data_IF_217014773943
#
_entry.id   IF_217014773943
#
_cell.length_a   1.000
_cell.length_b   1.000
_cell.length_c   1.000
_cell.angle_alpha   90.00
_cell.angle_beta   90.00
_cell.angle_gamma   90.00
#
_symmetry.space_group_name_H-M   'P 1'
#
loop_
_entity.id
_entity.type
_entity.pdbx_description
1 polymer ?
#
# COMPACT_ATOMS: atom_id res chain seq x y z
N UNK A 1 -5.70 -18.21 3.93
CA UNK A 1 -7.23 -17.49 3.99
C UNK A 1 -7.03 -16.81 2.20
N UNK A 2 -7.00 -18.17 1.59
CA UNK A 2 -7.14 -17.18 0.18
C UNK A 2 -8.28 -16.52 -0.03
N UNK A 3 -7.57 -15.09 -0.28
CA UNK A 3 -8.64 -13.92 -0.40
C UNK A 3 -8.72 -14.07 -2.46
N UNK A 4 -10.01 -15.17 -2.68
CA UNK A 4 -10.17 -14.95 -4.08
C UNK A 4 -10.14 -13.65 -4.60
N UNK A 5 -9.99 -13.41 -5.60
CA UNK A 5 -10.15 -12.00 -6.68
C UNK A 5 -11.99 -11.17 -6.23
N UNK A 6 -11.68 -10.75 -5.36
CA UNK A 6 -13.07 -9.35 -5.09
C UNK A 6 -12.91 -9.29 -6.88
N UNK A 7 -13.77 -10.19 -7.72
CA UNK A 7 -14.27 -9.25 -8.83
C UNK A 7 -15.43 -8.15 -8.18
N UNK A 8 -14.63 -6.95 -8.38
CA UNK A 8 -15.78 -5.63 -7.95
C UNK A 8 -16.36 -5.58 -9.56
N UNK A 9 -16.70 -6.51 -9.98
CA UNK A 9 -17.85 -6.32 -11.42
C UNK A 9 -19.20 -5.42 -11.13
N UNK A 10 -18.42 -3.89 -11.77
CA UNK A 10 -20.20 -3.38 -12.02
C UNK A 10 -19.94 -2.13 -11.04
N UNK A 11 -19.44 -1.52 -10.18
CA UNK A 11 -19.25 -0.07 -9.67
C UNK A 11 -18.97 0.71 -10.92
N UNK A 12 -19.30 1.96 -11.23
CA UNK A 12 -19.09 2.66 -12.00
C UNK A 12 -18.51 3.66 -11.19
N UNK A 13 -16.59 3.63 -12.25
CA UNK A 13 -15.94 4.98 -11.51
C UNK A 13 -15.67 6.19 -11.04
N UNK A 14 -15.89 6.23 -9.73
CA UNK A 14 -16.73 7.58 -9.35
C UNK A 14 -15.22 8.84 -9.53
N UNK A 15 -15.19 9.86 -10.77
CA UNK A 15 -14.30 10.61 -10.54
C UNK A 15 -14.61 11.44 -9.26
N UNK A 16 -13.19 11.80 -8.78
CA UNK A 16 -13.30 12.97 -7.53
C UNK A 16 -13.45 14.61 -7.68
N UNK A 17 -13.97 15.21 -7.55
CA UNK A 17 -14.28 16.52 -7.33
C UNK A 17 -12.92 17.21 -7.06
N UNK A 18 -12.59 18.45 -7.25
CA UNK A 18 -11.76 19.35 -6.12
C UNK A 18 -11.32 18.89 -4.90
N UNK A 19 -12.81 19.29 -4.38
CA UNK A 19 -13.12 18.99 -2.98
C UNK A 19 -12.49 17.77 -2.00
N UNK A 20 -13.10 16.82 -2.99
CA UNK A 20 -12.92 15.45 -2.55
C UNK A 20 -11.72 15.21 -2.86
N UNK A 21 -10.69 15.74 -3.67
CA UNK A 21 -9.31 15.61 -3.68
C UNK A 21 -8.68 16.34 -2.62
N UNK A 22 -9.26 17.31 -2.09
CA UNK A 22 -8.56 17.66 -0.40
C UNK A 22 -8.84 16.90 0.31
N UNK A 23 -9.74 16.50 0.68
CA UNK A 23 -9.73 15.27 1.94
C UNK A 23 -9.53 14.44 1.38
N UNK A 24 -9.22 13.08 0.92
CA UNK A 24 -8.43 12.65 0.05
C UNK A 24 -6.94 12.60 0.46
N UNK A 25 -6.39 14.30 0.06
CA UNK A 25 -4.86 14.69 0.69
C UNK A 25 -4.68 14.53 1.93
N UNK A 26 -5.89 14.98 3.00
CA UNK A 26 -5.99 15.11 4.32
C UNK A 26 -5.67 13.89 4.85
N UNK A 27 -6.96 12.39 4.89
CA UNK A 27 -6.78 10.80 4.44
C UNK A 27 -5.23 10.77 4.58
N UNK A 28 -5.01 10.88 3.36
CA UNK A 28 -3.29 10.19 2.60
C UNK A 28 -2.02 10.56 3.54
N UNK A 29 -2.20 11.80 4.18
CA UNK A 29 -1.17 12.96 4.98
C UNK A 29 -1.28 12.22 6.42
N UNK A 30 -2.59 11.40 7.14
CA UNK A 30 -2.76 11.39 8.08
C UNK A 30 -2.60 9.48 8.33
N UNK A 31 -2.64 8.65 7.14
CA UNK A 31 -2.03 7.49 6.82
C UNK A 31 -0.28 7.82 7.09
N UNK A 32 0.15 8.41 6.40
CA UNK A 32 1.24 8.90 5.73
C UNK A 32 2.32 9.25 7.52
N UNK A 33 1.39 9.93 8.23
CA UNK A 33 1.75 10.32 9.76
C UNK A 33 2.04 9.12 10.65
N UNK A 34 1.44 8.14 10.64
CA UNK A 34 1.34 6.84 11.19
C UNK A 34 2.40 5.99 11.03
N UNK A 35 3.07 5.91 9.52
CA UNK A 35 4.17 5.45 9.07
C UNK A 35 5.08 5.95 9.53
N UNK A 36 5.70 7.75 9.63
CA UNK A 36 6.34 8.17 10.06
C UNK A 36 6.59 8.01 11.91
N UNK A 37 5.28 8.45 12.24
CA UNK A 37 5.62 7.57 13.96
C UNK A 37 6.03 6.46 14.10
N UNK A 38 5.96 5.48 13.21
CA UNK A 38 6.09 4.13 13.17
C UNK A 38 7.90 3.87 12.89
N UNK A 39 8.97 5.10 12.66
CA UNK A 39 10.16 4.67 12.37
C UNK A 39 10.56 5.01 13.54
N UNK A 40 10.35 5.31 14.38
CA UNK A 40 11.30 5.48 15.86
C UNK A 40 11.25 4.13 16.19
N UNK A 41 10.49 3.40 16.10
CA UNK A 41 10.04 1.97 16.87
C UNK A 41 10.29 0.93 16.24
N UNK A 42 10.20 0.67 14.93
CA UNK A 42 10.30 -0.35 14.12
C UNK A 42 12.04 -1.06 13.76
N UNK A 43 12.46 -1.73 14.79
CA UNK A 43 13.73 -2.05 15.13
C UNK A 43 13.96 -3.64 15.48
N UNK A 44 15.15 -4.20 15.23
CA UNK A 44 15.32 -5.50 15.99
C UNK A 44 14.78 -5.67 17.21
N UNK A 45 14.22 -6.42 17.32
CA UNK A 45 13.75 -7.39 18.55
C UNK A 45 12.46 -6.69 18.88
N UNK A 46 11.73 -5.80 18.28
CA UNK A 46 10.08 -5.60 18.46
C UNK A 46 9.31 -6.65 17.41
N UNK A 47 8.01 -6.48 18.50
CA UNK A 47 7.02 -7.81 17.61
C UNK A 47 6.31 -7.15 16.27
N UNK A 48 5.61 -7.72 15.76
CA UNK A 48 4.83 -7.21 14.22
C UNK A 48 3.38 -7.03 15.66
N UNK A 49 2.61 -7.36 16.37
CA UNK A 49 1.92 -7.02 17.88
C UNK A 49 2.10 -5.89 18.43
N UNK A 50 3.12 -5.81 18.70
CA UNK A 50 3.76 -4.11 19.29
C UNK A 50 3.66 -3.19 18.10
N UNK A 51 4.08 -3.44 17.21
CA UNK A 51 4.03 -2.70 15.85
C UNK A 51 2.27 -1.91 15.57
N UNK A 52 1.64 -3.03 15.91
CA UNK A 52 0.12 -3.08 15.42
C UNK A 52 -0.28 -2.23 16.71
N UNK A 53 -0.12 -2.10 17.71
CA UNK A 53 -0.45 -1.96 18.98
C UNK A 53 -0.16 -0.19 19.30
N UNK A 54 1.25 0.38 18.72
CA UNK A 54 1.43 1.47 18.50
C UNK A 54 0.79 2.10 18.00
N UNK A 55 0.73 2.08 16.63
CA UNK A 55 -0.42 2.54 15.63
C UNK A 55 -1.63 2.46 15.85
N UNK A 56 -2.36 1.53 16.29
CA UNK A 56 -3.89 1.83 16.91
C UNK A 56 -4.08 3.34 17.86
N UNK A 57 -3.04 3.11 18.76
CA UNK A 57 -3.12 3.90 20.00
C UNK A 57 -2.90 5.21 19.04
N UNK A 58 -2.05 5.54 18.16
CA UNK A 58 -1.49 6.39 17.44
C UNK A 58 -2.71 7.04 16.72
N UNK A 59 -3.08 6.04 15.91
CA UNK A 59 -4.27 6.33 14.91
C UNK A 59 -5.93 6.89 15.98
N UNK A 60 -6.00 6.21 17.20
CA UNK A 60 -7.02 6.02 17.48
C UNK A 60 -7.28 7.36 18.89
N UNK A 61 -5.90 7.57 19.29
CA UNK A 61 -5.58 8.54 20.36
C UNK A 61 -5.40 10.17 20.42
N UNK A 62 -4.42 9.82 19.05
CA UNK A 62 -3.58 11.15 18.71
C UNK A 62 -4.50 11.65 17.33
N UNK A 63 -3.85 11.00 16.34
CA UNK A 63 -4.66 11.15 15.35
C UNK A 63 -6.11 11.78 15.36
N UNK A 64 -6.90 10.52 15.92
CA UNK A 64 -8.30 10.86 16.18
C UNK A 64 -8.95 10.72 15.35
N UNK A 65 -8.53 9.40 14.15
CA UNK A 65 -9.19 8.69 13.03
C UNK A 65 -9.57 7.20 13.34
N UNK A 66 -10.21 6.80 12.39
CA UNK A 66 -10.31 4.91 12.68
C UNK A 66 -9.36 4.01 11.55
N UNK A 67 -8.77 2.78 12.32
CA UNK A 67 -8.06 2.44 11.44
C UNK A 67 -9.17 1.61 10.87
N UNK A 68 -8.91 1.64 9.05
CA UNK A 68 -9.84 1.18 8.29
C UNK A 68 -9.79 -0.34 8.01
N UNK A 69 -8.38 -1.06 8.42
CA UNK A 69 -8.24 -2.30 8.39
C UNK A 69 -9.46 -3.69 9.34
N UNK A 70 -9.52 -2.73 10.52
CA UNK A 70 -10.15 -3.88 11.64
C UNK A 70 -11.67 -3.77 11.35
N UNK A 71 -11.93 -4.81 10.72
CA UNK A 71 -12.82 -5.77 11.11
C UNK A 71 -13.44 -5.41 9.81
N UNK A 72 -12.45 -4.89 8.56
CA UNK A 72 -12.50 -5.10 6.61
C UNK A 72 -12.48 -6.56 6.84
N UNK A 73 -13.62 -7.29 5.99
CA UNK A 73 -13.50 -8.70 5.54
C UNK A 73 -12.68 -9.38 6.89
N UNK A 74 -12.91 -9.17 8.14
CA UNK A 74 -13.07 -10.32 9.18
C UNK A 74 -11.67 -9.63 9.49
N UNK A 75 -10.67 -8.69 9.13
CA UNK A 75 -9.33 -9.12 9.20
C UNK A 75 -9.42 -7.97 10.72
N UNK A 76 -8.64 -8.77 11.67
CA UNK A 76 -8.47 -8.61 13.11
C UNK A 76 -7.71 -7.52 13.16
N UNK A 77 -6.77 -6.83 12.53
CA UNK A 77 -5.37 -6.06 13.02
C UNK A 77 -5.75 -4.22 12.54
N UNK A 78 -4.81 -3.97 12.92
CA UNK A 78 -4.61 -2.24 12.29
C UNK A 78 -4.00 -1.81 11.26
N UNK A 79 -2.82 -2.95 11.06
CA UNK A 79 -2.35 -2.63 9.61
C UNK A 79 -1.44 -4.07 9.03
N UNK A 80 -0.84 -4.32 8.26
CA UNK A 80 -0.66 -5.30 7.65
C UNK A 80 0.93 -5.23 7.84
N UNK A 81 1.53 -6.61 8.55
CA UNK A 81 3.03 -6.47 8.93
C UNK A 81 3.93 -7.93 7.46
N UNK A 82 4.17 -7.30 6.65
CA UNK A 82 4.79 -8.41 5.40
C UNK A 82 6.09 -8.46 5.69
N UNK A 83 6.69 -9.73 6.39
CA UNK A 83 7.91 -9.88 6.91
C UNK A 83 8.64 -10.87 5.60
N UNK A 84 9.82 -10.09 5.11
CA UNK A 84 11.03 -11.21 3.71
C UNK A 84 9.83 -11.88 2.65
N UNK A 85 9.85 -12.93 2.54
CA UNK A 85 8.72 -13.35 1.40
C UNK A 85 7.67 -13.00 1.72
N UNK A 86 6.84 -12.69 2.35
CA UNK A 86 5.45 -12.72 2.60
C UNK A 86 4.99 -11.25 2.04
N UNK A 87 4.22 -11.55 0.72
CA UNK A 87 4.06 -10.73 -0.50
C UNK A 87 3.23 -9.50 0.41
N UNK A 88 1.94 -9.81 0.39
CA UNK A 88 1.17 -8.44 1.52
C UNK A 88 0.02 -9.36 2.17
N UNK A 89 -0.43 -8.25 3.41
CA UNK A 89 -1.70 -8.94 4.03
C UNK A 89 -0.73 -9.85 4.90
N UNK A 90 0.39 -9.59 5.49
CA UNK A 90 1.06 -10.13 6.87
C UNK A 90 0.33 -9.61 8.08
N UNK A 91 -0.27 -10.80 9.01
CA UNK A 91 -1.12 -10.82 10.39
C UNK A 91 0.06 -10.31 11.04
N UNK A 92 0.11 -9.16 11.79
CA UNK A 92 0.23 -8.79 13.37
C UNK A 92 0.66 -9.87 14.10
N UNK A 93 1.47 -10.47 14.98
CA UNK A 93 1.56 -11.61 15.64
C UNK A 93 2.81 -11.04 16.96
N UNK A 94 2.09 -11.64 18.33
CA UNK A 94 3.04 -11.28 19.28
C UNK A 94 4.84 -12.71 18.94
N UNK A 95 4.33 -14.08 18.11
CA UNK A 95 5.54 -14.70 17.78
C UNK A 95 6.76 -13.94 16.19
N UNK A 96 5.77 -13.08 16.01
CA UNK A 96 6.81 -12.54 14.98
C UNK A 96 7.22 -11.35 15.41
N UNK A 97 8.64 -11.90 15.56
CA UNK A 97 9.81 -10.76 16.29
C UNK A 97 10.64 -10.42 14.89
N UNK A 98 11.02 -8.77 14.98
CA UNK A 98 12.02 -8.62 13.52
C UNK A 98 13.26 -8.98 13.78
N UNK A 99 14.07 -9.37 13.32
CA UNK A 99 15.71 -9.57 13.38
C UNK A 99 16.29 -8.61 12.53
N UNK A 100 18.09 -8.41 12.61
CA UNK A 100 19.12 -8.27 11.96
C UNK A 100 18.56 -8.43 10.39
N UNK A 101 18.47 -7.71 9.74
CA UNK A 101 18.46 -8.73 8.23
C UNK A 101 17.14 -8.30 7.55
N UNK A 102 16.54 -8.51 8.32
CA UNK A 102 14.66 -8.35 8.23
C UNK A 102 14.91 -7.42 6.90
N UNK A 103 13.77 -7.11 6.07
CA UNK A 103 12.73 -6.40 5.51
C UNK A 103 11.10 -6.40 5.93
N UNK A 104 10.41 -5.28 6.16
CA UNK A 104 9.08 -5.60 6.61
C UNK A 104 8.61 -4.57 5.62
N UNK A 105 7.25 -4.41 5.33
CA UNK A 105 6.43 -4.07 4.49
C UNK A 105 5.21 -3.77 5.72
N UNK A 106 5.00 -2.37 6.09
CA UNK A 106 4.05 -2.15 7.00
C UNK A 106 3.09 -1.66 6.11
N UNK A 107 2.14 -1.53 6.17
CA UNK A 107 0.90 -1.44 5.32
C UNK A 107 -0.33 -0.72 6.16
N UNK A 108 -0.82 0.51 5.78
CA UNK A 108 -1.97 1.54 6.77
C UNK A 108 -2.92 1.34 5.89
N UNK A 109 -3.92 1.52 6.06
CA UNK A 109 -5.21 2.50 5.53
C UNK A 109 -5.83 3.09 6.79
N UNK A 110 -6.22 4.34 7.09
CA UNK A 110 -7.39 5.36 7.52
C UNK A 110 -8.52 5.85 7.34
N UNK A 111 -8.99 5.77 7.63
CA UNK A 111 -10.38 6.78 7.71
C UNK A 111 -10.31 8.29 8.99
N UNK A 112 -10.76 9.26 7.89
CA UNK A 112 -10.58 10.62 8.13
C UNK A 112 -11.97 11.25 7.41
N UNK A 113 -12.54 11.76 7.97
CA UNK A 113 -14.10 12.07 7.80
C UNK A 113 -14.90 11.38 6.62
N UNK A 114 -14.55 9.92 6.62
CA UNK A 114 -15.50 9.09 5.81
C UNK A 114 -14.39 8.89 4.25
N UNK A 115 -13.45 9.47 4.22
CA UNK A 115 -11.85 9.23 3.44
C UNK A 115 -10.78 8.41 3.91
N UNK A 116 -10.71 7.45 2.43
CA UNK A 116 -9.51 6.26 3.17
C UNK A 116 -8.47 7.30 2.56
N UNK A 117 -7.55 7.04 3.28
CA UNK A 117 -5.72 7.04 3.19
C UNK A 117 -5.09 5.94 3.15
N UNK A 118 -4.57 5.31 2.52
CA UNK A 118 -3.66 4.03 2.60
C UNK A 118 -2.31 4.43 1.57
N UNK A 119 -1.28 3.76 2.56
CA UNK A 119 0.46 3.97 1.76
C UNK A 119 0.81 2.87 2.65
N UNK A 120 2.12 2.24 2.15
CA UNK A 120 2.89 1.31 2.92
C UNK A 120 4.16 2.23 3.02
N UNK A 121 5.34 1.41 3.86
CA UNK A 121 6.48 1.36 3.85
C UNK A 121 7.47 0.08 3.69
N UNK A 122 8.43 0.20 2.87
CA UNK A 122 9.45 -0.72 3.23
C UNK A 122 10.21 -0.10 4.54
N UNK A 123 10.90 -0.95 5.82
CA UNK A 123 11.54 -0.76 6.72
C UNK A 123 12.49 -1.98 6.52
N UNK A 124 13.55 -1.28 6.39
CA UNK A 124 15.16 -2.38 6.81
C UNK A 124 15.40 -2.15 8.19
N UNK A 125 15.67 -4.00 8.46
CA UNK A 125 16.11 -4.21 9.74
C UNK A 125 16.77 -3.97 10.10
N UNK A 126 17.87 -3.29 10.67
CA UNK A 126 19.36 -3.37 11.45
C UNK A 126 20.43 -3.65 9.70
N UNK A 127 20.96 -4.19 9.76
CA UNK A 127 22.22 -4.80 8.06
C UNK A 127 21.97 -5.57 7.32
N UNK A 128 20.81 -4.79 6.32
CA UNK A 128 20.25 -5.74 5.39
C UNK A 128 21.32 -5.94 4.22
N UNK A 129 21.34 -7.25 3.39
CA UNK A 129 22.58 -7.34 2.33
C UNK A 129 22.11 -6.69 1.36
N UNK A 130 23.01 -6.16 0.50
CA UNK A 130 23.09 -5.24 -0.77
C UNK A 130 21.96 -5.75 -1.67
N UNK A 131 21.90 -7.26 -2.08
CA UNK A 131 20.78 -7.56 -2.83
C UNK A 131 19.15 -7.07 -2.61
N UNK A 132 18.67 -7.62 -1.29
CA UNK A 132 17.73 -7.00 -0.45
C UNK A 132 17.34 -5.76 -0.50
N UNK A 133 18.33 -4.61 0.00
CA UNK A 133 18.47 -3.03 -0.26
C UNK A 133 18.36 -3.05 -1.95
N UNK A 134 19.01 -3.17 -2.84
CA UNK A 134 18.70 -3.27 -4.10
C UNK A 134 17.36 -3.51 -4.48
N UNK A 135 16.51 -4.60 -4.32
CA UNK A 135 14.91 -5.23 -4.63
C UNK A 135 14.14 -3.94 -4.01
N UNK A 136 14.50 -3.30 -2.78
CA UNK A 136 13.67 -2.11 -1.85
C UNK A 136 14.34 -0.89 -3.17
N UNK A 137 14.67 -0.91 -3.26
CA UNK A 137 15.23 0.52 -4.05
C UNK A 137 14.83 0.53 -5.51
N UNK A 138 14.69 -0.70 -5.90
CA UNK A 138 14.41 -0.58 -7.49
C UNK A 138 12.78 -0.80 -7.16
N UNK A 139 12.03 -1.61 -6.62
CA UNK A 139 10.68 -1.57 -6.21
C UNK A 139 10.49 -0.28 -5.95
N UNK A 140 10.52 0.65 -5.24
CA UNK A 140 10.25 1.90 -5.13
C UNK A 140 10.14 2.79 -6.50
N UNK A 141 11.39 2.88 -6.85
CA UNK A 141 11.92 3.57 -8.58
C UNK A 141 10.32 2.94 -9.34
N UNK A 142 9.91 1.64 -9.19
CA UNK A 142 8.88 0.77 -10.17
C UNK A 142 7.58 1.97 -9.89
N UNK A 143 7.40 2.38 -8.42
CA UNK A 143 6.18 2.97 -8.10
C UNK A 143 6.38 4.43 -8.41
N UNK A 144 7.36 5.20 -8.86
CA UNK A 144 7.89 6.22 -8.81
C UNK A 144 7.30 6.11 -10.87
N UNK A 145 8.23 5.41 -11.31
CA UNK A 145 7.56 4.99 -12.67
C UNK A 145 6.14 4.97 -13.11
N UNK A 146 5.49 4.28 -12.07
CA UNK A 146 3.99 4.07 -12.55
C UNK A 146 2.97 5.57 -12.38
N UNK A 147 4.28 6.21 -11.42
CA UNK A 147 3.10 7.89 -10.71
C UNK A 147 3.38 8.21 -11.63
N UNK A 148 4.35 8.69 -12.82
CA UNK A 148 4.89 9.59 -13.64
C UNK A 148 3.94 9.31 -14.93
N UNK A 149 3.24 8.07 -15.15
CA UNK A 149 2.43 8.23 -15.99
C UNK A 149 1.08 8.68 -16.20
N UNK A 150 0.60 8.69 -14.91
CA UNK A 150 -0.55 8.92 -14.02
C UNK A 150 -0.47 10.45 -14.79
N UNK A 151 -1.87 10.30 -15.71
CA UNK A 151 -2.03 11.81 -16.35
C UNK A 151 -3.40 11.51 -17.16
N UNK A 152 -4.28 12.56 -17.17
CA UNK A 152 -5.90 12.67 -18.20
C UNK A 152 -4.95 12.42 -19.46
N UNK A 153 -5.97 11.17 -19.94
CA UNK A 153 -5.42 10.36 -21.72
C UNK A 153 -5.05 9.01 -21.47
N UNK A 154 -4.08 8.98 -20.48
CA UNK A 154 -3.15 7.62 -20.25
C UNK A 154 -4.30 6.49 -19.68
N UNK A 155 -4.11 5.32 -19.76
CA UNK A 155 -4.31 4.02 -19.44
C UNK A 155 -3.79 3.27 -18.39
N UNK A 156 -4.61 2.71 -17.61
CA UNK A 156 -4.13 2.05 -16.78
C UNK A 156 -3.24 0.78 -17.16
N UNK A 157 -3.24 0.57 -17.97
CA UNK A 157 -2.18 -0.84 -18.67
C UNK A 157 -0.84 0.43 -19.18
N UNK A 158 -0.89 1.40 -19.37
CA UNK A 158 0.16 2.20 -19.37
C UNK A 158 1.02 2.02 -17.87
N UNK A 159 0.55 2.26 -16.34
CA UNK A 159 0.92 2.45 -15.43
C UNK A 159 1.61 0.87 -15.33
N UNK A 160 1.00 -0.10 -15.19
CA UNK A 160 1.68 -1.42 -15.79
C UNK A 160 2.71 -1.38 -16.37
N UNK A 161 2.46 -1.48 -17.59
CA UNK A 161 3.56 -1.35 -18.73
C UNK A 161 5.49 -0.41 -17.66
N UNK A 162 4.58 0.50 -17.67
CA UNK A 162 6.00 1.14 -16.91
C UNK A 162 6.65 0.72 -15.86
N UNK A 163 6.01 -0.17 -14.82
CA UNK A 163 6.24 -0.64 -13.81
C UNK A 163 7.05 -2.14 -14.19
N UNK A 164 6.35 -2.89 -14.58
CA UNK A 164 6.64 -4.04 -15.59
C UNK A 164 8.21 -4.01 -15.73
N UNK A 165 8.94 -3.31 -16.98
CA UNK A 165 9.62 -2.86 -17.74
C UNK A 165 10.46 -2.43 -17.13
N UNK A 166 10.02 -1.50 -16.14
CA UNK A 166 11.24 -1.31 -15.18
C UNK A 166 11.83 -2.54 -14.13
N UNK A 167 11.17 -2.81 -14.09
CA UNK A 167 11.17 -4.75 -12.82
C UNK A 167 12.26 -5.05 -13.95
N UNK A 168 11.37 -5.63 -14.95
CA UNK A 168 12.28 -6.40 -15.84
C UNK A 168 13.63 -6.26 -15.90
N UNK A 169 13.69 -4.97 -16.68
CA UNK A 169 15.19 -3.71 -17.04
C UNK A 169 16.13 -4.56 -15.88
N UNK A 170 15.77 -4.49 -14.46
CA UNK A 170 16.46 -4.74 -13.22
C UNK A 170 16.57 -6.06 -12.98
N UNK A 171 16.05 -7.40 -13.82
CA UNK A 171 15.79 -8.24 -13.17
C UNK A 171 15.33 -9.14 -12.29
N UNK A 172 14.14 -8.16 -12.09
CA UNK A 172 13.10 -9.10 -11.19
C UNK A 172 11.86 -8.58 -11.99
N UNK A 173 10.78 -9.69 -11.59
CA UNK A 173 9.63 -9.95 -12.01
C UNK A 173 8.50 -9.21 -11.37
N UNK A 174 7.27 -8.71 -11.76
CA UNK A 174 6.31 -8.48 -11.25
C UNK A 174 5.15 -9.26 -10.63
N UNK A 175 4.45 -9.26 -8.75
CA UNK A 175 3.48 -9.57 -8.60
C UNK A 175 2.12 -10.08 -9.84
N UNK A 176 1.34 -10.72 -9.98
CA UNK A 176 0.33 -10.48 -11.14
C UNK A 176 -1.10 -11.35 -10.16
N UNK A 177 -1.04 -11.27 -9.00
CA UNK A 177 -2.02 -12.67 -8.66
C UNK A 177 -2.65 -10.88 -7.61
N UNK A 178 -1.90 -9.66 -7.28
CA UNK A 178 -2.35 -8.61 -6.29
C UNK A 178 -2.48 -7.37 -7.32
N UNK A 179 -3.25 -6.41 -6.92
CA UNK A 179 -3.27 -5.23 -7.96
C UNK A 179 -3.46 -4.17 -6.97
N UNK A 180 -2.92 -2.91 -7.43
CA UNK A 180 -3.53 -1.92 -6.89
C UNK A 180 -4.67 -1.02 -7.07
N UNK A 181 -5.59 -0.66 -6.37
CA UNK A 181 -7.11 -0.37 -7.03
C UNK A 181 -7.53 1.19 -6.91
N UNK A 182 -8.57 1.61 -6.84
CA UNK A 182 -9.06 2.66 -6.72
C UNK A 182 -9.63 2.47 -5.01
N UNK A 183 -9.44 4.42 -4.83
CA UNK A 183 -9.55 4.57 -3.34
C UNK A 183 -10.53 5.93 -2.95
N UNK A 184 -11.17 6.03 -2.24
CA UNK A 184 -12.32 7.17 -1.90
C UNK A 184 -12.76 6.57 -0.79
N UNK A 185 -14.30 7.22 -0.60
CA UNK A 185 -15.27 7.00 0.71
C UNK A 185 -14.80 5.04 0.48
N UNK A 186 -14.69 4.35 -0.07
CA UNK A 186 -14.94 3.06 -0.27
C UNK A 186 -13.55 2.68 -0.14
N UNK A 187 -12.95 1.93 0.37
CA UNK A 187 -11.70 1.55 0.63
C UNK A 187 -11.29 0.92 -0.55
N UNK A 188 -11.71 -0.06 -1.00
CA UNK A 188 -11.33 -0.56 -2.68
C UNK A 188 -12.47 0.04 -3.71
N UNK A 189 -12.37 1.08 -4.54
CA UNK A 189 -12.80 1.40 -5.75
C UNK A 189 -12.07 1.01 -7.02
N UNK A 190 -13.32 0.44 -8.22
CA UNK A 190 -12.51 0.55 -9.39
C UNK A 190 -11.71 1.70 -9.81
N UNK A 191 -11.01 1.70 -10.60
CA UNK A 191 -10.65 0.76 -11.47
C UNK A 191 -9.32 0.08 -10.62
N UNK A 192 -9.00 -1.72 -11.11
CA UNK A 192 -8.07 -2.21 -10.85
C UNK A 192 -6.71 -1.74 -11.50
N UNK A 193 -5.65 -2.01 -10.91
CA UNK A 193 -4.43 -1.37 -10.98
C UNK A 193 -3.26 -2.31 -11.27
N UNK A 194 -3.33 -3.16 -11.95
CA UNK A 194 -2.02 -4.06 -12.57
C UNK A 194 -0.55 -3.83 -12.72
N UNK A 195 -0.01 -3.89 -11.83
CA UNK A 195 1.49 -4.24 -11.84
C UNK A 195 2.38 -4.37 -13.49
N UNK A 196 1.52 -4.87 -14.52
CA UNK A 196 2.06 -5.18 -15.43
C UNK A 196 0.68 -5.10 -16.38
N UNK A 197 0.79 -4.89 -17.49
CA UNK A 197 -0.04 -4.42 -19.06
C UNK A 197 0.79 -4.36 -20.53
N UNK A 198 -0.06 -3.63 -21.75
CA UNK A 198 0.45 -3.45 -22.25
C UNK A 198 0.05 -1.48 -22.45
N UNK A 199 0.61 -0.90 -23.49
CA UNK A 199 0.66 0.20 -23.66
C UNK A 199 -1.07 0.68 -24.32
N UNK A 200 -1.42 1.85 -23.76
CA UNK A 200 -2.98 2.14 -24.43
C UNK A 200 -4.12 0.84 -24.09
N UNK A 201 -4.06 0.15 -23.12
CA UNK A 201 -4.64 -0.72 -22.56
C UNK A 201 -5.45 -0.42 -21.67
N UNK A 202 -7.05 -1.14 -20.82
CA UNK A 202 -7.30 -0.67 -19.86
C UNK A 202 -8.30 0.31 -19.88
N UNK A 203 -8.65 1.00 -17.97
CA UNK A 203 -9.07 1.64 -18.51
C UNK A 203 -8.67 3.49 -18.67
N UNK A 204 -9.18 4.32 -19.29
CA UNK A 204 -8.48 5.54 -19.53
C UNK A 204 -8.96 6.37 -18.53
N UNK A 205 -7.70 6.90 -18.12
CA UNK A 205 -7.76 8.31 -17.02
C UNK A 205 -8.03 9.37 -17.06
N UNK A 206 -8.91 9.87 -16.95
CA UNK A 206 -9.99 11.86 -16.78
C UNK A 206 -9.23 12.50 -14.91
N UNK A 207 -9.45 13.65 -15.43
CA UNK A 207 -9.07 14.63 -14.18
C UNK A 207 -10.11 14.03 -13.28
N UNK A 208 -9.68 13.55 -11.65
CA UNK A 208 -10.16 13.45 -10.90
C UNK A 208 -10.26 11.75 -10.57
#
# INVERSE_FOLDING_TARGET
>A
IIYSSIRISGMSISLKSKNDIEKMKIAGNYAAKVLEYLEDFVQVGISTEEIDNLAYKYITEELKCIPANVGYNDYPKTLCTSINEVICHGIPSDKEILKDGDIVNIDITVIVDGWHGDTSKMFLIGKSQPHVKRLVDITRECMFKGIEVCRPGAFTGDIGYAIQTHAEKNHYSVVKNYCGHGIGKIYHEDPQITHFGNKGEGVKLEEG
#
